data_IF_923569832793
#
_entry.id   IF_923569832793
#
_cell.length_a   1.000
_cell.length_b   1.000
_cell.length_c   1.000
_cell.angle_alpha   90.00
_cell.angle_beta   90.00
_cell.angle_gamma   90.00
#
_symmetry.space_group_name_H-M   'P 1'
#
loop_
_entity.id
_entity.type
_entity.pdbx_description
1 polymer ?
#
# COMPACT_ATOMS: atom_id res chain seq x y z
N UNK A 1 -17.48 20.01 -2.41
CA UNK A 1 -16.54 19.62 -3.30
C UNK A 1 -15.17 18.63 -2.92
N UNK A 2 -15.45 17.46 -2.77
CA UNK A 2 -14.89 16.22 -2.77
C UNK A 2 -13.08 15.98 -3.80
N UNK A 3 -12.24 16.20 -3.58
CA UNK A 3 -11.20 16.45 -3.53
C UNK A 3 -11.01 15.23 -4.14
N UNK A 4 -10.34 14.47 -5.27
CA UNK A 4 -10.13 13.54 -6.28
C UNK A 4 -8.93 12.78 -5.55
N UNK A 5 -8.73 11.59 -5.08
CA UNK A 5 -8.05 10.34 -4.68
C UNK A 5 -7.29 10.19 -6.33
N UNK A 6 -6.05 10.88 -5.66
CA UNK A 6 -4.83 10.68 -7.19
C UNK A 6 -3.88 9.42 -6.84
N UNK A 7 -3.87 8.51 -7.92
CA UNK A 7 -3.17 7.41 -7.97
C UNK A 7 -1.63 7.57 -8.73
N UNK A 8 -0.38 7.48 -8.60
CA UNK A 8 0.71 7.16 -9.24
C UNK A 8 1.20 6.09 -8.86
N UNK A 9 1.76 5.66 -10.49
CA UNK A 9 2.74 4.26 -10.25
C UNK A 9 3.61 4.25 -10.64
N UNK A 10 5.11 3.93 -10.67
CA UNK A 10 6.02 3.83 -10.97
C UNK A 10 6.68 2.72 -11.15
N UNK A 11 7.55 2.27 -11.47
CA UNK A 11 8.69 1.23 -11.28
C UNK A 11 10.29 1.86 -10.60
N UNK A 12 10.68 1.19 -9.67
CA UNK A 12 12.44 1.54 -8.98
C UNK A 12 12.78 0.36 -8.76
N UNK A 13 13.82 0.19 -8.89
CA UNK A 13 14.71 -0.92 -8.32
C UNK A 13 14.17 -2.23 -8.28
N UNK A 14 13.28 -2.71 -9.03
CA UNK A 14 12.70 -3.89 -8.97
C UNK A 14 11.20 -3.87 -8.29
N UNK A 15 10.83 -2.84 -7.99
CA UNK A 15 9.65 -3.15 -7.75
C UNK A 15 8.54 -1.94 -8.06
N UNK A 16 7.53 -2.50 -8.15
CA UNK A 16 6.27 -1.37 -8.91
C UNK A 16 6.28 -0.86 -7.25
N UNK A 17 5.55 0.53 -7.39
CA UNK A 17 5.55 1.83 -6.14
C UNK A 17 4.13 2.13 -6.42
N UNK A 18 3.43 2.08 -6.00
CA UNK A 18 1.69 2.94 -5.90
C UNK A 18 1.90 3.51 -4.81
N UNK A 19 1.52 4.56 -5.20
CA UNK A 19 1.27 5.86 -4.15
C UNK A 19 -0.21 6.30 -4.65
N UNK A 20 -1.21 6.26 -3.53
CA UNK A 20 -2.41 6.36 -3.46
C UNK A 20 -2.16 8.17 -2.51
N UNK A 21 -2.92 9.11 -3.09
CA UNK A 21 -2.93 10.33 -2.28
C UNK A 21 -4.21 10.84 -1.94
N UNK A 22 -5.06 10.93 -1.23
CA UNK A 22 -6.57 11.26 -0.80
C UNK A 22 -6.03 13.00 -0.04
N UNK A 23 -6.78 13.83 -0.39
CA UNK A 23 -6.53 15.30 -0.12
C UNK A 23 -7.61 15.32 0.89
N UNK A 24 -6.98 15.80 2.61
CA UNK A 24 -8.20 15.70 3.44
C UNK A 24 -8.31 14.63 4.12
N UNK A 25 -7.98 13.18 3.93
CA UNK A 25 -8.09 12.12 4.36
C UNK A 25 -7.17 11.94 5.37
N UNK A 26 -7.35 11.01 6.54
CA UNK A 26 -6.49 10.85 7.18
C UNK A 26 -7.00 9.10 7.78
N UNK A 27 -6.51 8.33 8.40
CA UNK A 27 -6.72 7.44 9.04
C UNK A 27 -6.35 7.21 10.54
N UNK A 28 -7.05 7.41 10.97
CA UNK A 28 -7.48 7.66 12.50
C UNK A 28 -7.04 6.48 13.43
N UNK A 29 -6.38 5.14 12.81
CA UNK A 29 -6.63 4.20 14.06
C UNK A 29 -4.87 4.13 13.29
N UNK A 30 -3.91 4.15 14.51
CA UNK A 30 -2.47 3.76 14.41
C UNK A 30 -2.18 2.51 13.85
N UNK A 31 -3.16 1.54 14.41
CA UNK A 31 -2.97 -0.06 13.92
C UNK A 31 -3.33 -0.80 12.56
N UNK A 32 -4.22 0.38 11.75
CA UNK A 32 -4.91 0.15 10.60
C UNK A 32 -4.11 -0.52 9.75
N UNK A 33 -4.87 -1.90 9.50
CA UNK A 33 -4.04 -2.77 8.45
C UNK A 33 -2.98 -3.70 9.01
N UNK A 34 -2.84 -3.70 10.13
CA UNK A 34 -1.91 -3.95 11.25
C UNK A 34 -2.63 -6.06 12.02
N UNK A 35 -4.13 -5.62 12.43
CA UNK A 35 -4.65 -6.62 12.76
C UNK A 35 -5.43 -7.75 11.41
N UNK A 36 -5.59 -8.82 11.82
CA UNK A 36 -6.66 -9.37 10.84
C UNK A 36 -7.87 -9.06 10.96
N UNK A 37 -8.55 -8.86 10.03
CA UNK A 37 -10.50 -9.04 9.63
C UNK A 37 -11.23 -9.53 11.14
N UNK A 38 -11.91 -8.93 11.94
CA UNK A 38 -12.36 -9.65 13.12
C UNK A 38 -13.66 -10.73 12.44
N UNK A 39 -14.15 -11.45 12.87
CA UNK A 39 -14.86 -12.96 12.43
C UNK A 39 -16.11 -12.01 11.61
N UNK A 40 -16.73 -11.05 11.92
CA UNK A 40 -17.63 -9.94 11.03
C UNK A 40 -17.21 -9.36 9.89
N UNK A 41 -17.59 -9.65 8.66
CA UNK A 41 -17.07 -8.37 7.66
C UNK A 41 -17.84 -7.22 8.26
N UNK A 42 -16.84 -6.35 7.65
CA UNK A 42 -16.61 -4.79 7.89
C UNK A 42 -15.72 -3.98 6.70
N UNK A 43 -16.34 -3.15 6.44
CA UNK A 43 -15.43 -2.02 5.40
C UNK A 43 -14.09 -1.62 6.65
N UNK A 44 -13.06 -2.10 6.16
CA UNK A 44 -12.16 -1.66 6.57
C UNK A 44 -10.36 -2.57 6.31
N UNK A 45 -10.96 -3.66 5.61
CA UNK A 45 -10.35 -5.00 5.79
C UNK A 45 -8.80 -4.66 4.82
N UNK A 46 -9.40 -4.10 3.69
CA UNK A 46 -8.44 -3.92 2.53
C UNK A 46 -7.38 -3.32 2.80
N UNK A 47 -6.67 -2.78 4.02
CA UNK A 47 -5.45 -2.36 3.80
C UNK A 47 -4.99 -3.68 4.60
N UNK A 48 -5.18 -4.26 5.59
CA UNK A 48 -4.79 -5.86 6.11
C UNK A 48 -4.39 -6.83 4.89
N UNK A 49 -5.05 -6.58 3.78
CA UNK A 49 -5.52 -7.59 2.66
C UNK A 49 -4.00 -7.03 1.89
N UNK A 50 -4.12 -5.47 1.50
CA UNK A 50 -2.96 -4.84 1.07
C UNK A 50 -1.44 -5.44 1.61
N UNK A 51 -1.38 -5.12 2.91
CA UNK A 51 -0.45 -5.50 3.70
C UNK A 51 -0.03 -7.23 3.20
N UNK A 52 -0.77 -8.18 3.14
CA UNK A 52 -0.01 -9.47 3.47
C UNK A 52 -0.02 -9.65 1.51
N UNK A 53 -0.06 -9.34 0.71
CA UNK A 53 -0.21 -8.70 -1.12
C UNK A 53 1.58 -8.52 -1.17
N UNK A 54 1.64 -7.10 0.09
CA UNK A 54 2.82 -6.44 -0.86
C UNK A 54 3.91 -6.43 -0.10
N UNK A 55 5.21 -6.42 -0.28
CA UNK A 55 6.71 -6.42 0.62
C UNK A 55 6.54 -5.59 1.25
N UNK A 56 5.68 -4.26 0.98
CA UNK A 56 6.15 -2.82 2.26
C UNK A 56 4.69 -2.22 1.23
N UNK A 57 4.22 -1.83 2.51
CA UNK A 57 2.72 -0.85 2.74
C UNK A 57 3.17 0.42 3.80
N UNK A 58 2.80 1.31 3.56
CA UNK A 58 3.83 2.71 4.30
C UNK A 58 2.32 3.82 4.43
N UNK A 59 1.84 3.77 5.63
CA UNK A 59 0.72 4.76 5.43
C UNK A 59 1.28 6.06 6.10
N UNK A 60 1.24 7.50 5.77
CA UNK A 60 1.53 8.65 5.67
C UNK A 60 0.26 9.78 5.58
N UNK A 61 -0.29 10.26 7.35
CA UNK A 61 -0.86 11.34 7.18
C UNK A 61 -0.06 12.59 7.49
N UNK A 62 -0.70 13.78 6.45
CA UNK A 62 -0.25 15.31 7.01
C UNK A 62 -0.90 15.88 7.15
N UNK A 63 -0.83 17.13 7.58
CA UNK A 63 -2.22 18.45 7.25
C UNK A 63 -2.99 18.58 5.84
N UNK A 64 -2.04 17.93 4.93
CA UNK A 64 -2.49 18.19 3.70
C UNK A 64 -3.74 16.69 3.34
N UNK A 65 -3.42 15.43 3.73
CA UNK A 65 -3.82 14.37 3.64
C UNK A 65 -3.47 13.12 4.03
N UNK A 66 -4.08 12.04 3.75
CA UNK A 66 -3.59 10.98 3.28
C UNK A 66 -3.26 10.38 2.42
N UNK A 67 -1.97 9.38 2.51
CA UNK A 67 -1.09 8.48 1.53
C UNK A 67 -0.76 7.68 2.09
N UNK A 68 -1.28 6.32 1.18
CA UNK A 68 -0.92 5.22 1.36
C UNK A 68 0.63 4.79 -0.01
N UNK A 69 1.39 3.67 0.42
CA UNK A 69 2.49 3.84 -0.35
C UNK A 69 2.55 2.33 -0.22
N UNK A 70 2.78 1.86 -1.37
CA UNK A 70 2.24 0.04 -1.78
C UNK A 70 3.69 -0.52 -2.58
N UNK A 71 4.46 -1.29 -1.92
CA UNK A 71 5.74 -2.28 -3.00
C UNK A 71 5.56 -3.32 -3.38
N UNK A 72 5.43 -3.74 -4.13
CA UNK A 72 5.22 -4.67 -4.92
C UNK A 72 6.43 -5.20 -5.86
N UNK A 73 7.49 -6.16 -5.72
CA UNK A 73 7.87 -6.68 -6.50
C UNK A 73 7.85 -7.03 -7.95
N UNK A 74 8.27 -6.25 -8.60
CA UNK A 74 7.97 -6.13 -9.97
C UNK A 74 8.51 -8.12 -10.94
N UNK A 75 7.77 -8.43 -11.52
CA UNK A 75 8.79 -9.99 -12.43
C UNK A 75 9.94 -9.97 -12.67
N UNK A 76 10.30 -8.75 -13.02
CA UNK A 76 11.85 -8.59 -13.75
C UNK A 76 12.86 -9.04 -12.10
N UNK A 77 12.30 -8.37 -11.02
CA UNK A 77 13.35 -8.53 -9.91
C UNK A 77 13.37 -10.01 -9.67
N UNK A 78 11.88 -10.66 -9.81
CA UNK A 78 11.55 -11.90 -8.87
C UNK A 78 12.34 -13.11 -9.86
N UNK A 79 12.67 -12.71 -11.11
CA UNK A 79 13.32 -13.15 -12.28
C UNK A 79 14.97 -13.17 -11.89
N UNK A 80 15.72 -12.16 -11.37
CA UNK A 80 16.89 -12.14 -10.89
C UNK A 80 17.09 -12.54 -9.52
N UNK A 81 16.06 -12.31 -9.13
CA UNK A 81 16.19 -13.11 -7.92
C UNK A 81 16.15 -14.66 -7.82
N UNK A 82 15.87 -15.36 -8.69
CA UNK A 82 15.59 -16.44 -8.84
C UNK A 82 16.67 -17.41 -9.71
N UNK A 83 16.98 -16.26 -10.33
CA UNK A 83 18.58 -17.03 -11.77
C UNK A 83 19.97 -17.01 -10.53
N UNK A 84 19.67 -16.13 -9.09
CA UNK A 84 20.70 -15.82 -8.43
C UNK A 84 20.83 -17.04 -7.43
N UNK A 85 19.90 -17.61 -7.24
CA UNK A 85 19.74 -18.67 -6.52
C UNK A 85 20.68 -20.29 -7.15
N UNK A 86 20.17 -20.14 -8.59
CA UNK A 86 21.46 -21.63 -8.92
C UNK A 86 22.69 -21.20 -9.43
#
# INVERSE_FOLDING_TARGET
MELPVTVRLWERFGAITCHLHRPGGRIANPVAGLLPPGPTDRPGDGLWVARQLCDRLDIHDDLGGCSVQLHVPSARAEELRQSRKY
#
